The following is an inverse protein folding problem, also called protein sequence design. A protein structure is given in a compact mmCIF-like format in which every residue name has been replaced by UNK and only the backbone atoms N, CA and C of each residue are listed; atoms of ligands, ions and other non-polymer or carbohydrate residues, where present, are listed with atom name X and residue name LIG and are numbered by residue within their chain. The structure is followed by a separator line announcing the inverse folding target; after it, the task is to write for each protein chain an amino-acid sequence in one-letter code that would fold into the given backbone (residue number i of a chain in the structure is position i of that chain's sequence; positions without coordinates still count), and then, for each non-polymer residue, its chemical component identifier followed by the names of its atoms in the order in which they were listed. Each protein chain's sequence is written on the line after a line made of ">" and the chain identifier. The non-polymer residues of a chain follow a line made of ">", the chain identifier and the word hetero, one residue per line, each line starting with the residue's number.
data_IF_011505945353
#
_entry.id   IF_011505945353
#
_cell.length_a   1.000
_cell.length_b   1.000
_cell.length_c   1.000
_cell.angle_alpha   90.00
_cell.angle_beta   90.00
_cell.angle_gamma   90.00
#
_symmetry.space_group_name_H-M   'P 1'
#
loop_
_entity.id
_entity.type
_entity.pdbx_description
1 polymer ?
#
# COMPACT_ATOMS: atom_id res chain seq x y z
N UNK A 1 -32.19 26.93 -24.52
CA UNK A 1 -31.83 25.10 -24.78
C UNK A 1 -30.73 25.24 -23.73
N UNK A 2 -31.51 24.00 -22.88
CA UNK A 2 -30.33 23.40 -22.10
C UNK A 2 -29.47 22.65 -22.39
N UNK A 3 -28.09 22.29 -22.24
CA UNK A 3 -28.02 20.97 -22.46
C UNK A 3 -27.82 19.87 -21.76
N UNK A 4 -29.08 18.98 -22.15
CA UNK A 4 -29.07 17.49 -20.91
C UNK A 4 -27.62 16.86 -20.67
N UNK A 5 -27.02 16.70 -19.88
CA UNK A 5 -26.16 15.78 -19.92
C UNK A 5 -26.45 14.27 -19.24
N UNK A 6 -25.76 13.81 -20.43
CA UNK A 6 -26.55 11.99 -20.39
C UNK A 6 -24.97 11.51 -19.51
N UNK A 7 -25.09 11.43 -18.42
CA UNK A 7 -24.00 10.78 -17.56
C UNK A 7 -23.93 8.90 -18.01
N UNK A 8 -22.87 8.74 -18.79
CA UNK A 8 -22.66 7.76 -19.21
C UNK A 8 -21.67 7.04 -18.01
N UNK A 9 -22.48 6.67 -17.06
CA UNK A 9 -22.45 5.30 -16.15
C UNK A 9 -23.40 4.18 -16.33
N UNK A 10 -23.56 3.87 -17.38
CA UNK A 10 -24.30 2.56 -17.57
C UNK A 10 -23.61 1.71 -17.00
N UNK A 11 -23.63 0.92 -15.48
CA UNK A 11 -23.07 0.11 -14.69
C UNK A 11 -24.20 -0.75 -15.06
N UNK A 12 -23.93 -1.47 -16.06
CA UNK A 12 -24.54 -2.72 -16.63
C UNK A 12 -25.07 -3.50 -15.26
N UNK A 13 -26.36 -3.52 -15.25
CA UNK A 13 -27.53 -3.99 -14.63
C UNK A 13 -27.60 -5.28 -14.45
N UNK A 14 -26.84 -6.06 -15.70
CA UNK A 14 -27.37 -7.26 -15.77
C UNK A 14 -26.98 -8.57 -15.03
N UNK A 15 -25.81 -8.41 -14.46
CA UNK A 15 -25.36 -9.46 -13.21
C UNK A 15 -26.17 -9.09 -12.18
N UNK A 16 -26.41 -7.73 -11.75
CA UNK A 16 -27.34 -7.87 -10.26
C UNK A 16 -28.48 -8.28 -10.28
N UNK A 17 -29.35 -8.20 -11.75
CA UNK A 17 -30.64 -8.52 -11.92
C UNK A 17 -30.79 -10.36 -11.56
N UNK A 18 -29.74 -10.30 -12.31
CA UNK A 18 -29.71 -12.21 -12.56
C UNK A 18 -29.02 -12.62 -11.21
N UNK A 19 -28.33 -11.72 -10.25
CA UNK A 19 -28.07 -12.36 -9.06
C UNK A 19 -29.26 -12.18 -7.91
N UNK A 20 -30.14 -11.38 -7.93
CA UNK A 20 -31.06 -10.99 -7.30
C UNK A 20 -32.61 -11.94 -7.58
N UNK A 21 -32.43 -12.94 -9.11
CA UNK A 21 -33.17 -13.76 -9.27
C UNK A 21 -33.13 -14.93 -8.83
N UNK A 22 -31.90 -15.69 -9.11
CA UNK A 22 -31.19 -16.39 -8.22
C UNK A 22 -31.91 -17.04 -6.63
N UNK A 23 -31.55 -15.22 -6.23
CA UNK A 23 -31.34 -15.83 -5.29
C UNK A 23 -33.37 -15.73 -4.48
N UNK A 24 -34.15 -15.21 -5.32
CA UNK A 24 -35.48 -15.63 -5.53
C UNK A 24 -36.24 -17.19 -5.41
N UNK A 25 -35.06 -17.68 -6.44
CA UNK A 25 -35.53 -18.93 -6.97
C UNK A 25 -34.49 -20.07 -6.30
N UNK A 26 -33.58 -19.33 -4.90
CA UNK A 26 -33.19 -20.76 -3.88
C UNK A 26 -34.17 -21.63 -3.03
N UNK A 27 -34.34 -22.39 -2.77
CA UNK A 27 -35.04 -23.42 -1.48
C UNK A 27 -34.56 -22.35 -0.37
N UNK A 28 -35.80 -22.41 1.13
CA UNK A 28 -35.88 -21.98 2.31
C UNK A 28 -34.68 -22.99 2.73
N UNK A 29 -33.56 -22.66 3.23
CA UNK A 29 -33.28 -23.44 4.17
C UNK A 29 -31.43 -24.09 3.67
N UNK A 30 -31.07 -23.25 2.51
CA UNK A 30 -29.54 -23.34 2.09
C UNK A 30 -28.75 -21.96 2.68
N UNK A 31 -28.10 -22.74 3.36
CA UNK A 31 -26.90 -21.65 3.38
C UNK A 31 -26.42 -20.63 2.72
N UNK A 32 -26.32 -19.72 2.70
CA UNK A 32 -26.00 -18.65 1.62
C UNK A 32 -24.74 -18.14 1.59
N UNK A 33 -23.60 -19.07 1.30
CA UNK A 33 -22.23 -18.61 1.34
C UNK A 33 -22.09 -17.74 0.66
N UNK A 34 -22.08 -16.34 0.55
CA UNK A 34 -21.75 -15.46 0.46
C UNK A 34 -20.56 -15.46 -1.04
N UNK A 35 -19.80 -16.10 -0.03
CA UNK A 35 -18.08 -16.34 -1.67
C UNK A 35 -18.45 -17.24 -2.76
N UNK A 36 -19.34 -17.58 -2.26
CA UNK A 36 -19.99 -18.76 -3.83
C UNK A 36 -20.63 -17.62 -4.93
N UNK A 37 -21.50 -17.27 -4.11
CA UNK A 37 -22.43 -15.95 -4.75
C UNK A 37 -21.15 -15.02 -5.55
N UNK A 38 -20.34 -14.29 -4.68
CA UNK A 38 -19.70 -13.20 -5.26
C UNK A 38 -18.92 -13.87 -6.07
N UNK A 39 -18.63 -15.25 -6.64
CA UNK A 39 -17.70 -15.80 -7.71
C UNK A 39 -18.65 -15.83 -8.77
N UNK A 40 -19.97 -16.75 -8.33
CA UNK A 40 -20.74 -17.34 -9.25
C UNK A 40 -20.75 -15.53 -10.46
N UNK A 41 -21.35 -14.76 -10.02
CA UNK A 41 -21.73 -13.56 -10.28
C UNK A 41 -21.00 -12.43 -10.78
N UNK A 42 -20.06 -12.80 -10.73
CA UNK A 42 -18.16 -11.97 -11.51
C UNK A 42 -18.50 -10.66 -10.33
N UNK A 43 -18.67 -10.64 -9.35
CA UNK A 43 -18.09 -9.70 -8.26
C UNK A 43 -17.00 -9.90 -8.30
N UNK A 44 -16.15 -9.74 -9.43
CA UNK A 44 -14.94 -10.35 -9.89
C UNK A 44 -13.89 -8.60 -9.01
N UNK A 45 -13.07 -9.16 -8.39
CA UNK A 45 -11.85 -7.86 -7.80
C UNK A 45 -11.99 -6.71 -8.84
N UNK A 46 -12.51 -5.95 -8.15
CA UNK A 46 -11.64 -4.04 -8.66
C UNK A 46 -10.24 -3.98 -8.29
N UNK A 47 -9.47 -5.31 -8.96
CA UNK A 47 -8.37 -4.93 -8.79
C UNK A 47 -7.75 -3.88 -10.02
N UNK A 48 -7.74 -2.70 -9.78
CA UNK A 48 -6.89 -1.95 -10.28
C UNK A 48 -5.77 -2.46 -11.08
N UNK A 49 -4.95 -3.21 -10.52
CA UNK A 49 -3.67 -3.99 -10.80
C UNK A 49 -3.91 -5.38 -11.43
N UNK A 50 -3.08 -5.97 -12.85
CA UNK A 50 -2.98 -7.31 -12.93
C UNK A 50 -2.52 -8.20 -12.24
N UNK A 51 -2.50 -9.17 -11.99
CA UNK A 51 -1.74 -10.24 -10.84
C UNK A 51 -0.19 -9.95 -10.90
N UNK A 52 0.39 -9.72 -12.31
CA UNK A 52 1.68 -9.97 -12.54
C UNK A 52 2.29 -8.78 -11.73
N UNK A 53 1.58 -7.46 -12.08
CA UNK A 53 1.74 -6.37 -11.51
C UNK A 53 1.70 -6.24 -9.70
N UNK A 54 0.59 -6.31 -9.43
CA UNK A 54 0.57 -6.80 -8.25
C UNK A 54 2.02 -7.86 -7.60
N UNK A 55 2.30 -8.62 -7.97
CA UNK A 55 3.56 -9.34 -7.68
C UNK A 55 4.37 -8.42 -7.54
N UNK A 56 4.53 -8.11 -8.31
CA UNK A 56 5.93 -7.11 -8.84
C UNK A 56 6.13 -5.59 -7.82
N UNK A 57 4.66 -5.13 -7.71
CA UNK A 57 4.09 -4.15 -6.47
C UNK A 57 4.71 -4.76 -4.90
N UNK A 58 4.73 -5.97 -4.55
CA UNK A 58 4.80 -6.70 -3.29
C UNK A 58 6.78 -7.25 -3.31
N UNK A 59 6.92 -7.43 -4.63
CA UNK A 59 8.45 -7.63 -4.98
C UNK A 59 9.03 -6.40 -4.63
N UNK A 60 9.15 -5.09 -4.93
CA UNK A 60 9.42 -3.87 -4.86
C UNK A 60 9.12 -3.25 -3.10
N UNK A 61 8.31 -3.66 -3.07
CA UNK A 61 7.98 -3.28 -1.12
C UNK A 61 8.90 -4.30 0.13
N UNK A 62 9.14 -5.63 -0.38
CA UNK A 62 10.27 -6.33 0.01
C UNK A 62 11.69 -5.97 -0.36
N UNK A 63 11.97 -5.32 -1.24
CA UNK A 63 13.59 -4.91 -1.85
C UNK A 63 13.73 -3.98 -1.05
N UNK A 64 12.49 -2.98 -0.67
CA UNK A 64 12.83 -1.89 -0.19
C UNK A 64 12.32 -1.97 1.96
N UNK A 65 11.74 -3.44 2.35
CA UNK A 65 12.06 -3.90 3.57
C UNK A 65 13.57 -4.39 4.02
N UNK A 66 14.23 -4.97 2.88
CA UNK A 66 15.66 -5.39 3.06
C UNK A 66 16.57 -3.99 3.55
N UNK A 67 16.21 -2.84 2.71
CA UNK A 67 16.93 -1.89 2.36
C UNK A 67 16.73 -0.67 4.21
N UNK A 68 15.71 -1.33 5.18
CA UNK A 68 15.52 -0.32 5.82
C UNK A 68 14.38 0.56 5.40
N UNK A 69 14.14 0.49 4.55
CA UNK A 69 13.00 1.45 3.81
C UNK A 69 11.42 1.10 3.59
N UNK A 70 10.78 1.16 5.07
CA UNK A 70 9.74 0.52 4.56
C UNK A 70 8.31 1.56 4.18
N UNK A 71 7.64 1.07 3.24
CA UNK A 71 6.24 2.07 2.93
C UNK A 71 5.66 2.58 3.63
N UNK A 72 4.90 4.35 3.63
CA UNK A 72 3.82 3.90 4.24
C UNK A 72 2.58 3.45 3.13
N UNK A 73 1.25 4.01 3.45
CA UNK A 73 0.28 3.40 2.67
C UNK A 73 0.18 4.32 1.51
N UNK A 74 0.19 5.37 1.70
CA UNK A 74 0.51 6.75 1.00
C UNK A 74 1.39 6.39 -0.28
N UNK A 75 2.46 6.04 -0.24
CA UNK A 75 3.58 5.61 -1.14
C UNK A 75 3.31 4.50 -1.76
N UNK A 76 2.41 3.26 -1.31
CA UNK A 76 1.94 2.04 -1.77
C UNK A 76 0.67 2.77 -2.71
N UNK A 77 -0.16 3.54 -2.42
CA UNK A 77 -1.27 3.94 -3.22
C UNK A 77 -0.78 5.01 -4.23
N UNK A 78 0.63 5.59 -4.32
CA UNK A 78 0.90 6.05 -5.20
C UNK A 78 2.11 5.60 -6.26
N UNK A 79 2.47 4.23 -5.90
CA UNK A 79 2.67 3.58 -6.77
C UNK A 79 1.41 2.71 -7.50
N UNK A 80 0.66 2.40 -6.72
CA UNK A 80 -0.09 1.69 -7.76
C UNK A 80 -0.94 2.95 -9.00
N UNK A 81 -1.32 3.92 -7.98
CA UNK A 81 -1.71 5.19 -9.03
C UNK A 81 -1.15 5.76 -10.36
N UNK A 82 0.69 5.14 -10.14
CA UNK A 82 1.81 5.35 -11.47
C UNK A 82 1.46 4.30 -12.00
N UNK A 83 1.25 3.42 -11.98
CA UNK A 83 1.33 1.77 -12.42
C UNK A 83 0.14 1.70 -13.48
N UNK A 84 -0.80 2.42 -13.03
CA UNK A 84 -2.15 2.13 -13.58
C UNK A 84 -2.69 3.53 -14.14
N UNK A 85 -2.00 4.66 -14.04
CA UNK A 85 -1.77 6.01 -15.10
C UNK A 85 -3.22 6.40 -14.32
N UNK A 86 -3.78 6.14 -13.31
CA UNK A 86 -5.12 6.78 -12.81
C UNK A 86 -5.15 6.70 -11.13
N UNK A 87 -5.73 7.75 -10.65
CA UNK A 87 -6.14 8.29 -9.15
C UNK A 87 -6.76 6.49 -8.64
N UNK A 88 -5.56 6.10 -7.54
CA UNK A 88 -6.20 4.52 -6.81
C UNK A 88 -6.44 5.56 -5.39
N UNK A 89 -7.66 5.00 -4.47
CA UNK A 89 -8.44 5.56 -3.74
C UNK A 89 -7.85 4.81 -2.32
N UNK A 90 -8.07 4.89 -1.20
CA UNK A 90 -7.23 4.98 0.13
C UNK A 90 -7.98 3.58 0.17
N UNK A 91 -8.99 2.92 -0.07
CA UNK A 91 -9.40 1.46 0.10
C UNK A 91 -8.94 0.29 -0.87
N UNK A 92 -8.46 0.95 -1.70
CA UNK A 92 -7.89 0.08 -2.48
C UNK A 92 -6.28 -0.50 -1.91
N UNK A 93 -5.66 0.26 -1.12
CA UNK A 93 -4.25 -0.34 -0.23
C UNK A 93 -5.21 -1.32 0.95
N UNK A 94 -6.15 -0.90 1.22
CA UNK A 94 -6.70 -2.01 2.56
C UNK A 94 -7.16 -3.19 1.96
N UNK A 95 -7.69 -3.21 0.69
CA UNK A 95 -8.10 -4.58 -0.14
C UNK A 95 -7.01 -5.26 -0.47
N UNK A 96 -5.55 -4.86 -0.78
CA UNK A 96 -4.20 -4.91 -1.34
C UNK A 96 -3.84 -5.95 -0.02
N UNK A 97 -3.35 -4.84 0.90
CA UNK A 97 -2.94 -5.38 2.16
C UNK A 97 -3.78 -6.94 2.93
N UNK A 98 -4.96 -6.98 2.64
CA UNK A 98 -5.94 -7.61 2.59
C UNK A 98 -5.51 -9.09 1.81
N UNK A 99 -5.55 -9.14 0.83
CA UNK A 99 -5.06 -10.12 -0.81
C UNK A 99 -3.40 -10.70 -0.40
N UNK A 100 -2.58 -9.46 0.22
CA UNK A 100 -1.69 -10.35 0.42
C UNK A 100 -1.22 -10.40 1.80
N UNK A 101 -2.03 -10.83 2.87
CA UNK A 101 -1.38 -10.59 4.23
C UNK A 101 -0.63 -12.02 4.41
N UNK A 102 -0.44 -12.64 3.52
CA UNK A 102 0.74 -13.66 3.65
C UNK A 102 1.86 -13.20 3.60
N UNK A 103 1.89 -12.31 2.90
CA UNK A 103 3.49 -11.70 2.44
C UNK A 103 3.98 -9.97 3.40
N UNK A 104 2.63 -9.60 3.60
CA UNK A 104 3.22 -8.20 3.83
C UNK A 104 2.08 -7.97 5.34
N UNK A 105 2.77 -7.01 6.29
CA UNK A 105 2.29 -7.04 7.36
C UNK A 105 2.29 -5.43 7.56
N UNK A 106 1.56 -4.48 8.30
CA UNK A 106 1.17 -3.33 8.70
C UNK A 106 1.64 -2.90 10.19
N UNK A 107 3.24 -2.39 10.58
CA UNK A 107 3.42 -2.28 12.00
C UNK A 107 4.14 -0.65 12.20
N UNK A 108 3.62 -0.69 13.50
CA UNK A 108 4.20 0.62 13.90
C UNK A 108 5.30 1.15 13.98
N UNK A 109 6.44 1.88 13.60
CA UNK A 109 7.70 2.11 14.25
C UNK A 109 7.65 3.47 14.53
N UNK A 110 9.19 3.23 15.16
CA UNK A 110 9.12 4.34 16.45
C UNK A 110 9.97 5.35 15.61
N UNK A 111 10.27 6.25 16.25
CA UNK A 111 11.65 7.70 15.33
C UNK A 111 12.78 6.92 15.43
N UNK A 112 13.37 7.49 14.60
CA UNK A 112 15.23 6.89 14.79
C UNK A 112 15.68 7.69 15.41
N UNK A 113 15.10 7.69 16.97
CA UNK A 113 15.64 8.98 18.03
C UNK A 113 16.15 8.30 19.07
N UNK A 114 16.88 7.54 19.29
CA UNK A 114 17.36 6.56 20.67
C UNK A 114 19.04 6.98 20.74
N UNK A 115 19.26 7.04 19.35
CA UNK A 115 20.80 7.48 19.21
C UNK A 115 21.14 8.39 19.23
N UNK A 116 20.78 9.70 18.84
CA UNK A 116 21.00 10.83 18.70
C UNK A 116 21.63 11.58 19.82
N UNK A 117 21.15 11.73 20.79
CA UNK A 117 21.55 12.13 22.25
C UNK A 117 23.31 11.98 22.58
N UNK A 118 23.60 10.53 21.89
CA UNK A 118 24.91 10.33 22.86
C UNK A 118 26.16 10.79 21.58
N UNK A 119 25.50 11.73 20.64
CA UNK A 119 26.70 11.99 19.03
C UNK A 119 26.97 13.54 19.12
N UNK A 120 26.77 14.49 19.58
CA UNK A 120 26.79 15.70 19.77
C UNK A 120 28.01 16.43 19.88
N UNK A 121 29.30 16.24 18.91
CA UNK A 121 30.14 16.79 19.23
C UNK A 121 30.26 17.78 17.74
N UNK A 122 30.38 18.90 17.84
CA UNK A 122 30.49 19.62 16.27
C UNK A 122 31.13 19.41 15.45
N UNK A 123 32.85 19.43 15.85
CA UNK A 123 33.32 18.84 14.78
C UNK A 123 33.37 17.68 13.38
N UNK A 124 32.12 16.95 14.46
CA UNK A 124 31.74 15.48 13.70
C UNK A 124 30.53 16.45 12.73
N UNK A 125 29.38 17.12 13.24
CA UNK A 125 28.57 17.64 12.61
C UNK A 125 28.97 18.44 11.24
N UNK A 126 29.76 19.38 11.35
CA UNK A 126 31.03 19.76 10.61
C UNK A 126 31.28 18.95 9.12
N UNK A 127 31.74 17.80 9.55
CA UNK A 127 32.51 16.65 8.27
C UNK A 127 31.02 15.86 8.16
N UNK A 128 29.92 15.52 8.81
CA UNK A 128 28.59 14.95 8.20
C UNK A 128 27.93 16.01 7.38
N UNK A 129 27.99 17.03 7.46
CA UNK A 129 26.89 17.94 6.89
C UNK A 129 27.80 18.28 5.37
N UNK A 130 29.04 18.18 5.37
CA UNK A 130 30.01 18.61 3.93
C UNK A 130 29.61 17.25 3.49
N UNK A 131 29.84 16.21 4.03
CA UNK A 131 29.59 14.64 3.02
C UNK A 131 28.50 14.45 3.27
N UNK A 132 27.30 14.59 3.60
CA UNK A 132 25.76 14.99 3.62
C UNK A 132 25.49 15.63 2.32
N UNK A 133 25.69 16.82 2.33
CA UNK A 133 25.38 17.72 1.17
C UNK A 133 26.29 17.13 -0.52
N UNK A 134 27.66 16.42 -0.07
CA UNK A 134 27.99 15.68 -1.60
C UNK A 134 27.08 14.78 -2.05
N UNK A 135 26.76 14.58 -0.89
CA UNK A 135 25.30 12.70 -0.96
C UNK A 135 24.19 13.26 -1.36
N UNK A 136 23.50 14.09 -0.98
CA UNK A 136 22.33 14.88 -1.54
C UNK A 136 22.08 15.20 -2.84
N UNK A 137 23.57 16.04 -3.53
CA UNK A 137 23.44 16.04 -4.68
C UNK A 137 23.58 15.07 -5.49
N UNK A 138 23.77 13.39 -4.70
CA UNK A 138 23.82 12.79 -5.69
C UNK A 138 22.61 11.62 -5.86
N UNK A 139 21.65 11.70 -4.50
CA UNK A 139 20.26 10.94 -4.09
C UNK A 139 19.09 12.00 -4.34
N UNK A 140 18.56 11.60 -5.09
CA UNK A 140 17.10 12.63 -5.43
C UNK A 140 16.05 12.52 -4.09
N UNK A 141 17.00 13.04 -3.09
CA UNK A 141 16.18 13.67 -1.69
C UNK A 141 15.25 14.83 -2.08
N UNK A 142 14.05 14.76 -2.55
CA UNK A 142 12.93 15.10 -2.66
C UNK A 142 12.65 15.18 -1.16
N UNK A 143 12.09 15.99 -0.93
CA UNK A 143 11.45 16.82 0.91
C UNK A 143 10.46 15.74 1.45
N UNK A 144 10.39 14.27 0.51
CA UNK A 144 9.91 13.16 1.43
C UNK A 144 11.00 12.20 2.34
N UNK A 145 12.08 12.14 1.62
CA UNK A 145 13.71 11.32 2.99
C UNK A 145 13.67 12.14 3.66
N UNK A 146 13.44 13.86 4.28
CA UNK A 146 13.76 14.46 5.21
C UNK A 146 12.35 14.24 5.83
N UNK A 147 10.91 14.14 5.63
CA UNK A 147 10.25 13.39 6.65
C UNK A 147 10.25 12.33 7.37
N UNK A 148 11.38 11.16 7.10
CA UNK A 148 11.51 10.28 7.78
C UNK A 148 12.74 10.51 9.01
N UNK A 149 12.89 11.56 9.39
CA UNK A 149 13.93 12.29 10.45
C UNK A 149 13.29 12.81 11.82
N UNK A 150 11.80 13.51 11.09
CA UNK A 150 10.91 14.45 11.79
C UNK A 150 9.40 13.68 12.14
N UNK A 151 9.33 13.08 11.04
CA UNK A 151 7.78 12.52 11.44
C UNK A 151 7.88 11.19 12.79
N UNK A 152 6.80 11.35 13.84
CA UNK A 152 6.76 10.55 15.14
C UNK A 152 6.37 9.14 14.77
N UNK A 153 5.94 8.29 15.48
CA UNK A 153 5.70 7.00 15.59
C UNK A 153 4.61 6.99 13.88
N UNK A 154 4.84 5.96 13.34
CA UNK A 154 4.17 5.93 12.19
C UNK A 154 4.09 4.47 11.53
N UNK A 155 2.70 4.39 10.68
CA UNK A 155 2.62 3.12 10.16
C UNK A 155 2.92 2.58 9.21
N UNK A 156 4.10 1.59 9.04
CA UNK A 156 4.75 0.92 7.92
C UNK A 156 4.19 -0.01 7.42
N UNK A 157 4.41 -0.48 6.03
CA UNK A 157 4.19 -1.65 5.68
C UNK A 157 5.93 -2.70 5.47
N UNK A 158 5.90 -3.20 5.62
CA UNK A 158 7.12 -4.39 5.90
C UNK A 158 6.75 -6.01 5.32
N UNK A 159 7.73 -6.62 4.51
CA UNK A 159 7.53 -8.03 4.72
C UNK A 159 7.42 -8.87 5.61
N UNK A 160 6.00 -9.68 5.78
CA UNK A 160 5.68 -10.24 6.92
C UNK A 160 6.82 -11.33 7.64
N UNK A 161 7.72 -12.05 6.47
CA UNK A 161 8.59 -13.03 6.67
C UNK A 161 9.64 -12.72 7.49
N UNK A 162 9.82 -11.30 6.81
CA UNK A 162 11.73 -10.33 6.96
C UNK A 162 10.82 -9.89 8.94
N UNK A 163 9.70 -9.68 8.88
CA UNK A 163 8.95 -9.23 10.87
C UNK A 163 9.65 -10.12 11.53
N UNK A 164 8.68 -11.42 11.05
CA UNK A 164 8.63 -12.39 12.05
C UNK A 164 10.04 -12.84 12.53
N UNK A 165 10.76 -12.77 11.46
CA UNK A 165 12.49 -13.12 11.83
C UNK A 165 13.02 -12.04 12.37
N UNK A 166 12.68 -11.51 13.13
CA UNK A 166 13.15 -10.06 13.47
C UNK A 166 14.15 -9.38 13.12
N UNK A 167 14.42 -9.96 11.32
CA UNK A 167 15.71 -9.35 10.43
C UNK A 167 15.57 -7.56 10.28
N UNK A 168 14.95 -7.04 10.30
CA UNK A 168 14.17 -5.60 10.35
C UNK A 168 13.69 -5.09 11.56
N UNK A 169 14.00 -5.97 12.38
CA UNK A 169 13.52 -4.69 13.99
C UNK A 169 15.26 -4.68 14.31
N UNK A 170 16.45 -5.10 14.52
CA UNK A 170 17.32 -4.35 14.38
C UNK A 170 17.51 -3.13 13.89
N UNK A 171 17.57 -2.45 12.76
CA UNK A 171 17.40 -1.69 12.09
C UNK A 171 16.31 -0.07 12.16
N UNK A 172 15.03 -0.44 13.45
CA UNK A 172 14.48 0.50 13.54
C UNK A 172 14.63 0.83 14.98
#
# INVERSE_FOLDING_TARGET
>A
MMPTSTHNNSTNMSPIDKAVEDFKLQEPGEELLFTKFAEKYGAVNQQKLNPQQELELVGYIRGLTKKGLPLTREMVQNSASHIVKEPVGEGWVIRFMGRNSNHLTSQWTARIDAVHHQADSEGKYNLYFNLLYQKIQEYNMDEKGFLVGITGRSKRIFSKQMWEKKEVRASL
#
